data_IF_469337825237
#
_entry.id   IF_469337825237
#
_cell.length_a   1.000
_cell.length_b   1.000
_cell.length_c   1.000
_cell.angle_alpha   90.00
_cell.angle_beta   90.00
_cell.angle_gamma   90.00
#
_symmetry.space_group_name_H-M   'P 1'
#
loop_
_entity.id
_entity.type
_entity.pdbx_description
1 polymer ?
#
# COMPACT_ATOMS: atom_id res chain seq x y z
N UNK A 1 -5.23 0.42 -9.34
CA UNK A 1 -4.14 1.04 -8.48
C UNK A 1 -4.17 1.52 -7.07
N UNK A 2 -4.90 2.27 -6.46
CA UNK A 2 -4.82 2.34 -5.26
C UNK A 2 -5.66 1.34 -4.06
N UNK A 3 -6.43 0.41 -4.95
CA UNK A 3 -7.00 -0.66 -4.26
C UNK A 3 -6.14 -1.65 -4.38
N UNK A 4 -4.88 -1.59 -5.28
CA UNK A 4 -3.69 -3.06 -4.86
C UNK A 4 -3.05 -2.22 -3.71
N UNK A 5 -2.72 -1.26 -3.85
CA UNK A 5 -1.77 -0.37 -2.73
C UNK A 5 -3.00 -0.61 -1.40
N UNK A 6 -3.96 -0.74 -1.17
CA UNK A 6 -4.73 -1.06 -0.04
C UNK A 6 -4.50 -2.39 0.00
N UNK A 7 -4.63 -3.33 -0.69
CA UNK A 7 -4.54 -4.75 -0.39
C UNK A 7 -3.53 -5.58 0.18
N UNK A 8 -2.44 -4.82 -0.51
CA UNK A 8 -0.87 -4.95 -0.28
C UNK A 8 -0.53 -4.51 1.12
N UNK A 9 -1.40 -3.00 1.70
CA UNK A 9 -0.79 -2.78 3.06
C UNK A 9 -1.44 -3.69 4.24
N UNK A 10 -2.85 -4.07 3.75
CA UNK A 10 -3.62 -4.90 4.64
C UNK A 10 -2.48 -6.41 4.98
N UNK A 11 -1.98 -6.73 3.71
CA UNK A 11 -1.26 -7.76 4.10
C UNK A 11 -0.15 -7.90 4.93
N UNK A 12 0.79 -6.68 4.37
CA UNK A 12 1.67 -6.51 5.32
C UNK A 12 1.50 -6.26 6.83
N UNK A 13 0.55 -5.51 7.14
CA UNK A 13 -0.35 -5.73 8.65
C UNK A 13 -0.85 -6.92 9.25
N UNK A 14 -0.98 -7.98 8.39
CA UNK A 14 -1.58 -9.15 8.68
C UNK A 14 0.13 -10.04 8.79
N UNK A 15 0.79 -9.81 8.06
CA UNK A 15 2.23 -10.70 8.42
C UNK A 15 3.21 -10.25 9.43
N UNK A 16 2.81 -8.50 9.82
CA UNK A 16 3.17 -7.96 10.91
C UNK A 16 2.40 -8.86 12.20
N UNK A 17 1.41 -9.16 12.52
CA UNK A 17 0.77 -9.26 13.29
C UNK A 17 1.14 -11.46 14.14
N UNK A 18 1.08 -11.82 12.64
CA UNK A 18 1.83 -13.33 12.35
C UNK A 18 3.32 -12.88 12.94
N UNK A 19 4.10 -12.71 12.69
CA UNK A 19 5.42 -12.70 13.08
C UNK A 19 4.94 -11.70 14.65
N UNK A 20 4.30 -11.25 14.94
CA UNK A 20 4.69 -11.08 17.22
C UNK A 20 3.93 -11.88 17.54
N UNK A 21 3.01 -12.76 17.27
CA UNK A 21 2.51 -14.27 17.56
C UNK A 21 3.69 -14.99 17.52
N UNK A 22 4.38 -15.13 16.45
CA UNK A 22 5.63 -16.17 16.36
C UNK A 22 6.99 -16.22 17.34
N UNK A 23 6.73 -14.37 18.02
CA UNK A 23 8.00 -14.37 18.33
C UNK A 23 7.47 -13.99 20.46
N UNK A 24 6.46 -14.07 20.50
CA UNK A 24 5.62 -14.52 21.68
C UNK A 24 5.88 -16.04 22.07
N UNK A 25 5.44 -17.24 20.99
CA UNK A 25 5.26 -18.65 20.58
C UNK A 25 6.82 -19.07 21.21
N UNK A 26 7.56 -18.36 20.32
CA UNK A 26 9.32 -18.34 20.83
C UNK A 26 9.92 -18.03 21.78
N UNK A 27 9.40 -16.66 22.41
CA UNK A 27 9.71 -16.56 24.24
C UNK A 27 9.12 -17.55 25.11
N UNK A 28 7.87 -18.32 24.59
CA UNK A 28 7.28 -18.97 25.89
C UNK A 28 8.23 -20.01 25.19
N UNK A 29 8.45 -20.66 24.28
CA UNK A 29 9.73 -22.09 24.03
C UNK A 29 10.89 -21.89 24.90
N UNK A 30 11.67 -20.76 25.00
CA UNK A 30 12.82 -20.81 25.67
C UNK A 30 12.31 -20.35 27.20
N UNK A 31 11.73 -20.00 27.77
CA UNK A 31 11.23 -20.11 29.14
C UNK A 31 11.14 -21.93 29.29
N UNK A 32 10.26 -22.24 28.80
CA UNK A 32 10.18 -23.51 28.79
C UNK A 32 11.95 -24.64 28.77
N UNK A 33 12.36 -24.08 28.06
CA UNK A 33 13.72 -24.79 27.77
C UNK A 33 14.50 -24.30 29.02
N UNK A 34 14.73 -23.36 29.71
CA UNK A 34 15.41 -22.56 30.94
C UNK A 34 14.74 -23.14 32.01
N UNK A 35 13.04 -23.41 31.94
CA UNK A 35 12.82 -24.61 33.16
C UNK A 35 13.44 -25.72 32.98
N UNK A 36 13.61 -26.42 31.90
CA UNK A 36 13.93 -27.88 32.00
C UNK A 36 15.19 -28.05 32.40
N UNK A 37 15.97 -26.69 31.93
CA UNK A 37 17.84 -26.92 32.03
C UNK A 37 17.50 -26.75 33.71
N UNK A 38 17.21 -25.81 33.89
CA UNK A 38 17.07 -25.41 35.35
C UNK A 38 17.02 -26.58 36.26
N UNK A 39 15.22 -27.12 36.15
CA UNK A 39 15.19 -28.48 37.19
C UNK A 39 16.39 -29.47 36.74
N UNK A 40 16.71 -29.96 35.69
CA UNK A 40 17.90 -30.64 35.83
C UNK A 40 18.98 -30.76 36.72
N UNK A 41 19.35 -29.14 36.49
CA UNK A 41 20.44 -28.60 37.01
C UNK A 41 20.25 -28.78 38.69
N UNK A 42 19.25 -28.63 39.17
CA UNK A 42 18.57 -28.89 40.71
C UNK A 42 18.61 -30.09 40.86
N UNK A 43 18.29 -30.94 40.03
CA UNK A 43 18.16 -32.72 40.25
C UNK A 43 19.41 -33.00 40.24
N UNK A 44 20.56 -32.24 39.58
CA UNK A 44 22.09 -33.28 39.70
C UNK A 44 22.52 -32.56 41.16
N UNK A 45 22.38 -31.07 41.49
CA UNK A 45 23.15 -30.79 42.77
C UNK A 45 22.62 -31.20 43.90
N UNK A 46 20.92 -31.88 43.91
CA UNK A 46 20.50 -32.09 44.45
C UNK A 46 20.73 -33.97 44.78
N UNK A 47 21.62 -34.50 44.24
CA UNK A 47 21.88 -35.99 43.88
C UNK A 47 23.52 -35.64 44.22
N UNK A 48 24.03 -34.89 43.94
CA UNK A 48 25.19 -34.34 44.50
C UNK A 48 25.42 -34.10 46.00
N UNK A 49 24.58 -33.44 46.45
CA UNK A 49 24.49 -33.04 47.75
C UNK A 49 24.25 -34.03 49.29
N UNK A 50 23.26 -35.01 48.58
CA UNK A 50 23.10 -36.03 49.11
C UNK A 50 23.69 -37.73 48.72
N UNK A 51 24.97 -37.30 48.65
CA UNK A 51 25.74 -38.44 48.20
C UNK A 51 25.92 -39.81 48.68
N UNK A 52 25.03 -39.87 49.70
CA UNK A 52 24.83 -40.70 50.90
C UNK A 52 23.21 -41.51 50.39
N UNK A 53 22.67 -41.37 49.09
CA UNK A 53 21.33 -42.07 49.10
C UNK A 53 21.20 -43.68 48.88
N UNK A 54 20.47 -44.51 48.77
CA UNK A 54 20.29 -45.89 49.13
C UNK A 54 20.02 -46.21 47.43
N UNK A 55 20.41 -47.18 46.94
CA UNK A 55 20.13 -47.27 45.64
C UNK A 55 18.81 -47.27 45.17
N UNK A 56 17.63 -47.56 45.31
CA UNK A 56 16.50 -47.09 44.70
C UNK A 56 16.12 -46.03 44.61
N UNK A 57 16.16 -45.13 45.37
CA UNK A 57 16.53 -43.81 45.19
C UNK A 57 17.37 -43.31 44.21
N UNK A 58 18.61 -43.72 44.15
CA UNK A 58 19.15 -43.29 43.29
C UNK A 58 18.79 -43.28 41.69
N UNK A 59 18.62 -44.95 41.85
CA UNK A 59 17.27 -45.34 40.44
C UNK A 59 16.10 -44.75 39.69
N UNK A 60 15.66 -44.13 40.32
CA UNK A 60 14.70 -43.00 40.20
C UNK A 60 14.91 -41.47 39.83
N UNK A 61 16.01 -41.24 40.46
CA UNK A 61 16.61 -39.87 40.30
C UNK A 61 17.27 -40.06 39.13
N UNK A 62 18.05 -41.17 39.00
CA UNK A 62 18.82 -41.03 37.38
C UNK A 62 17.89 -41.27 36.25
N UNK A 63 16.31 -41.88 36.68
CA UNK A 63 15.62 -42.13 35.55
C UNK A 63 14.62 -40.61 35.11
N UNK A 64 14.45 -40.20 36.43
CA UNK A 64 13.90 -38.80 36.42
C UNK A 64 14.63 -37.55 35.42
N UNK A 65 15.75 -37.88 35.69
CA UNK A 65 17.28 -37.01 35.07
C UNK A 65 17.20 -37.37 33.17
N UNK A 66 17.33 -38.64 32.90
CA UNK A 66 17.29 -39.15 31.55
C UNK A 66 15.65 -38.78 31.03
N UNK A 67 14.50 -38.51 31.61
CA UNK A 67 13.21 -38.24 31.20
C UNK A 67 13.63 -36.89 30.99
N UNK A 68 14.04 -35.73 31.76
CA UNK A 68 14.03 -34.66 31.90
C UNK A 68 14.75 -33.94 30.96
N UNK A 69 16.30 -34.85 30.56
CA UNK A 69 17.19 -34.40 29.63
C UNK A 69 16.67 -34.76 27.72
N UNK A 70 15.68 -35.94 28.12
CA UNK A 70 14.94 -36.33 26.28
C UNK A 70 13.74 -35.00 26.56
N UNK A 71 13.34 -34.38 27.42
CA UNK A 71 12.06 -33.40 27.41
C UNK A 71 13.06 -32.15 27.12
N UNK A 72 13.96 -31.73 27.43
CA UNK A 72 14.78 -30.67 27.09
C UNK A 72 15.23 -30.55 25.85
N UNK A 73 15.95 -31.75 25.56
CA UNK A 73 16.35 -32.14 23.94
C UNK A 73 15.41 -31.90 22.65
N UNK A 74 14.03 -32.19 23.02
CA UNK A 74 12.70 -32.38 22.46
C UNK A 74 12.68 -30.53 22.43
N UNK A 75 12.70 -29.69 23.30
CA UNK A 75 12.01 -28.58 23.44
C UNK A 75 13.03 -27.93 22.72
N UNK A 76 14.61 -27.44 22.75
CA UNK A 76 15.46 -27.36 22.33
C UNK A 76 15.73 -27.53 20.57
N UNK A 77 14.98 -28.65 20.56
CA UNK A 77 14.74 -29.31 18.75
C UNK A 77 13.45 -28.01 18.25
N UNK A 78 12.45 -28.00 18.77
CA UNK A 78 11.09 -27.67 19.09
C UNK A 78 11.96 -25.63 18.54
N UNK A 79 12.49 -25.45 19.34
CA UNK A 79 13.09 -23.99 20.21
C UNK A 79 13.74 -24.00 18.57
N UNK A 80 14.98 -24.84 18.26
CA UNK A 80 15.75 -24.05 16.79
C UNK A 80 14.38 -24.12 15.87
N UNK A 81 13.86 -25.03 15.41
CA UNK A 81 12.97 -25.32 14.32
C UNK A 81 11.82 -23.35 14.41
N UNK A 82 11.51 -23.23 15.49
CA UNK A 82 10.54 -21.97 15.85
C UNK A 82 11.43 -20.62 15.26
N UNK A 83 13.11 -20.80 15.82
CA UNK A 83 13.87 -19.73 15.25
C UNK A 83 14.10 -19.62 13.45
N UNK A 84 14.09 -20.60 13.23
CA UNK A 84 14.17 -21.06 11.41
C UNK A 84 13.20 -20.43 11.33
N UNK A 85 11.55 -20.84 11.80
CA UNK A 85 10.56 -20.05 11.27
C UNK A 85 10.28 -18.68 11.10
N UNK A 86 10.81 -18.41 12.59
CA UNK A 86 10.87 -16.79 12.38
C UNK A 86 11.59 -15.75 12.11
N UNK A 87 12.94 -16.57 11.15
CA UNK A 87 13.62 -15.76 10.25
C UNK A 87 13.37 -15.91 9.09
N UNK A 88 13.07 -16.85 8.90
CA UNK A 88 11.68 -17.13 7.35
C UNK A 88 10.53 -15.90 7.10
N UNK A 89 10.21 -16.13 8.19
CA UNK A 89 8.95 -15.18 8.33
C UNK A 89 9.45 -13.55 8.47
N UNK A 90 10.65 -13.21 9.03
CA UNK A 90 11.18 -12.06 9.24
C UNK A 90 11.58 -11.41 7.50
N UNK A 91 12.32 -12.55 7.04
CA UNK A 91 12.82 -12.59 5.51
C UNK A 91 11.61 -11.98 4.83
N UNK A 92 10.32 -12.61 4.82
CA UNK A 92 8.93 -12.58 4.02
C UNK A 92 8.17 -11.38 4.51
N UNK A 93 8.48 -11.17 5.61
CA UNK A 93 8.15 -9.21 6.07
C UNK A 93 8.59 -8.10 5.14
N UNK A 94 10.24 -8.42 5.20
CA UNK A 94 11.06 -7.70 4.70
C UNK A 94 10.69 -7.21 3.32
N UNK A 95 10.87 -8.58 2.47
CA UNK A 95 10.24 -8.99 1.28
C UNK A 95 8.80 -7.68 0.56
N UNK A 96 7.99 -8.08 1.60
CA UNK A 96 6.83 -7.54 1.69
C UNK A 96 6.64 -5.84 1.90
N UNK A 97 7.05 -5.50 2.74
CA UNK A 97 7.23 -4.34 3.13
C UNK A 97 7.67 -3.95 1.45
N UNK A 98 8.86 -3.80 0.86
CA UNK A 98 9.67 -3.50 -0.05
C UNK A 98 8.88 -3.58 -1.78
N UNK A 99 7.88 -3.78 -1.52
CA UNK A 99 6.57 -4.64 -2.51
C UNK A 99 5.77 -3.77 -2.32
N UNK A 100 5.46 -3.33 -0.76
CA UNK A 100 4.50 -2.55 -0.92
C UNK A 100 5.20 -1.01 -1.23
N UNK A 101 6.37 -0.50 -0.87
CA UNK A 101 6.70 0.73 -0.80
C UNK A 101 6.91 1.12 -2.61
N UNK A 102 7.46 0.15 -3.24
CA UNK A 102 7.57 -0.04 -4.54
C UNK A 102 6.45 0.30 -5.40
N UNK A 103 4.97 0.03 -4.85
CA UNK A 103 3.93 -0.05 -5.38
C UNK A 103 3.16 1.45 -4.87
N UNK A 104 3.46 1.87 -3.87
CA UNK A 104 3.16 3.18 -3.24
C UNK A 104 4.38 4.36 -4.43
N UNK A 105 5.36 4.04 -4.24
CA UNK A 105 5.71 4.92 -5.71
C UNK A 105 5.67 5.00 -6.70
N UNK A 106 5.01 3.64 -7.45
CA UNK A 106 4.40 3.79 -8.58
C UNK A 106 3.18 4.31 -8.12
N UNK A 107 1.92 3.83 -7.52
CA UNK A 107 0.77 5.17 -7.56
C UNK A 107 0.76 6.27 -7.38
N UNK A 108 2.27 7.08 -6.76
CA UNK A 108 2.37 8.43 -6.97
C UNK A 108 2.58 8.84 -8.47
N UNK A 109 3.95 8.23 -8.52
CA UNK A 109 4.02 8.52 -10.21
C UNK A 109 3.18 8.51 -11.09
N UNK A 110 1.95 7.21 -10.83
CA UNK A 110 0.99 7.57 -11.81
C UNK A 110 -0.05 8.58 -11.47
N UNK A 111 -0.66 9.09 -10.28
CA UNK A 111 -1.05 10.46 -9.77
C UNK A 111 -0.38 11.83 -10.36
N UNK A 112 0.97 11.54 -10.56
CA UNK A 112 1.91 13.13 -10.67
C UNK A 112 1.24 13.16 -12.33
N UNK A 113 1.33 11.69 -13.25
CA UNK A 113 1.85 11.91 -14.65
C UNK A 113 0.38 12.38 -14.87
N UNK A 114 -0.96 11.75 -14.39
CA UNK A 114 -2.21 12.29 -14.63
C UNK A 114 -2.47 13.61 -13.96
N UNK A 115 -2.00 14.50 -12.89
CA UNK A 115 -2.22 15.76 -13.05
C UNK A 115 -1.71 16.71 -13.51
N UNK A 116 -0.69 15.89 -14.27
CA UNK A 116 0.18 17.23 -15.63
C UNK A 116 -0.40 16.67 -16.76
N UNK A 117 -1.22 15.69 -16.79
CA UNK A 117 -2.03 15.47 -17.96
C UNK A 117 -2.82 16.39 -18.32
N UNK A 118 -3.92 16.16 -17.29
CA UNK A 118 -4.69 17.32 -16.82
C UNK A 118 -4.57 18.74 -17.04
N UNK A 119 -2.85 19.20 -16.66
CA UNK A 119 -2.39 20.33 -16.55
C UNK A 119 -2.52 21.01 -18.11
N UNK A 120 -1.62 20.15 -18.72
CA UNK A 120 -1.68 20.60 -20.22
C UNK A 120 -2.97 20.50 -20.56
N UNK A 121 -3.78 19.79 -20.95
CA UNK A 121 -4.72 19.46 -21.16
C UNK A 121 -5.86 21.03 -21.17
N UNK A 122 -5.39 21.22 -19.81
CA UNK A 122 -6.01 23.03 -19.63
C UNK A 122 -5.12 24.02 -20.19
N UNK A 123 -4.01 23.95 -20.22
CA UNK A 123 -3.44 24.42 -21.14
C UNK A 123 -4.10 24.25 -23.14
N UNK A 124 -3.69 23.47 -23.13
CA UNK A 124 -4.00 23.75 -24.72
C UNK A 124 -5.23 23.92 -24.66
N UNK A 125 -5.92 23.21 -24.31
CA UNK A 125 -8.00 23.57 -24.44
C UNK A 125 -7.75 25.10 -23.94
N UNK A 126 -7.72 25.76 -23.29
CA UNK A 126 -7.44 27.27 -23.00
C UNK A 126 -6.94 27.71 -24.38
N UNK A 127 -5.98 27.17 -24.76
CA UNK A 127 -4.94 28.43 -26.15
C UNK A 127 -6.00 27.83 -27.77
N UNK A 128 -7.14 26.92 -27.43
CA UNK A 128 -8.05 26.36 -28.67
C UNK A 128 -8.96 27.59 -28.70
N UNK A 129 -9.72 27.48 -27.26
CA UNK A 129 -10.30 28.80 -27.22
C UNK A 129 -10.38 30.15 -27.47
N UNK A 130 -8.89 30.06 -26.80
CA UNK A 130 -8.23 32.16 -27.38
C UNK A 130 -7.65 32.07 -28.83
N UNK A 131 -7.17 31.12 -29.15
CA UNK A 131 -7.21 30.70 -30.90
C UNK A 131 -8.84 31.74 -31.74
N UNK A 132 -9.72 30.57 -31.33
CA UNK A 132 -10.76 30.73 -31.66
C UNK A 132 -11.54 32.17 -31.57
N UNK A 133 -11.57 32.53 -30.48
CA UNK A 133 -11.86 34.14 -30.42
C UNK A 133 -11.01 35.02 -31.24
N UNK A 134 -9.59 34.99 -31.11
CA UNK A 134 -9.09 35.94 -32.29
C UNK A 134 -9.65 35.82 -33.82
N UNK A 135 -10.29 35.10 -33.84
CA UNK A 135 -10.33 34.92 -35.48
C UNK A 135 -12.08 35.38 -35.80
N UNK A 136 -12.87 36.11 -35.27
CA UNK A 136 -13.87 37.55 -35.28
C UNK A 136 -12.98 38.29 -36.47
N UNK A 137 -12.97 38.34 -37.82
CA UNK A 137 -12.82 39.44 -38.88
C UNK A 137 -13.70 40.58 -38.00
N UNK A 138 -13.23 41.73 -38.40
CA UNK A 138 -13.73 43.21 -38.24
C UNK A 138 -14.30 43.10 -39.59
N UNK A 139 -15.92 43.08 -39.96
CA UNK A 139 -16.51 43.29 -40.71
C UNK A 139 -16.57 44.82 -41.18
N UNK A 140 -15.88 44.60 -42.79
CA UNK A 140 -16.05 45.79 -43.39
C UNK A 140 -17.21 46.67 -43.50
N UNK A 141 -17.94 46.73 -42.90
CA UNK A 141 -19.54 47.78 -43.30
C UNK A 141 -19.18 49.31 -43.38
N UNK A 142 -17.84 49.95 -44.22
CA UNK A 142 -18.12 51.45 -44.56
C UNK A 142 -18.15 51.63 -45.59
N UNK A 143 -19.68 51.63 -46.37
CA UNK A 143 -19.75 52.27 -47.88
C UNK A 143 -20.62 53.13 -47.06
N UNK A 144 -21.01 54.41 -47.36
CA UNK A 144 -21.98 55.16 -47.20
C UNK A 144 -21.87 55.55 -48.89
N UNK A 145 -23.21 55.50 -49.32
CA UNK A 145 -24.38 56.07 -50.28
C UNK A 145 -24.98 56.91 -50.13
N UNK A 146 -24.51 58.34 -50.35
CA UNK A 146 -25.53 59.28 -51.46
C UNK A 146 -26.96 59.97 -50.62
N UNK A 147 -26.93 60.74 -50.52
CA UNK A 147 -28.05 60.79 -52.03
C UNK A 147 -27.70 62.97 -52.85
N UNK A 148 -27.62 62.25 -53.96
CA UNK A 148 -27.61 63.71 -55.19
C UNK A 148 -28.78 63.49 -55.37
N UNK A 149 -29.10 65.22 -55.25
CA UNK A 149 -30.62 65.80 -55.43
C UNK A 149 -30.21 66.62 -57.36
N UNK A 150 -31.49 66.30 -57.83
CA UNK A 150 -32.93 66.79 -58.66
C UNK A 150 -32.33 67.72 -60.01
N UNK A 151 -33.23 66.86 -61.07
CA UNK A 151 -33.64 67.63 -61.71
C UNK A 151 -34.28 66.50 -62.92
N UNK A 152 -35.92 67.56 -63.32
CA UNK A 152 -36.74 67.04 -63.46
C UNK A 152 -37.00 66.00 -64.80
N UNK A 153 -37.75 65.68 -65.63
CA UNK A 153 -39.07 66.99 -66.20
C UNK A 153 -40.64 66.53 -65.91
N UNK A 154 -41.51 67.37 -66.68
CA UNK A 154 -42.86 67.54 -65.97
C UNK A 154 -43.68 66.18 -66.94
N UNK A 155 -44.72 66.33 -66.21
CA UNK A 155 -45.97 65.44 -66.43
C UNK A 155 -46.25 64.87 -67.83
N UNK A 156 -48.09 64.20 -68.09
CA UNK A 156 -48.69 64.00 -66.54
C UNK A 156 -49.80 63.05 -66.52
N UNK A 157 -50.36 62.71 -65.18
CA UNK A 157 -51.70 62.57 -65.66
C UNK A 157 -52.77 61.65 -66.34
N UNK A 158 -53.95 61.04 -65.97
CA UNK A 158 -54.24 60.12 -65.40
C UNK A 158 -54.62 59.02 -65.72
N UNK A 159 -55.92 58.15 -65.31
CA UNK A 159 -56.13 57.81 -64.17
C UNK A 159 -56.45 56.22 -63.88
N UNK A 160 -57.47 56.00 -62.59
CA UNK A 160 -58.31 54.77 -62.43
C UNK A 160 -58.54 53.60 -62.74
N UNK A 161 -58.10 52.25 -61.95
CA UNK A 161 -59.21 51.53 -61.52
C UNK A 161 -58.74 50.72 -60.12
N UNK A 162 -59.82 50.82 -59.68
CA UNK A 162 -60.24 49.77 -58.61
C UNK A 162 -59.97 48.41 -58.41
N UNK A 163 -59.74 47.94 -57.47
CA UNK A 163 -60.54 46.82 -57.32
C UNK A 163 -59.83 45.33 -56.51
N UNK A 164 -59.61 44.82 -55.39
CA UNK A 164 -59.93 43.63 -55.25
C UNK A 164 -58.40 42.25 -55.09
#
# INVERSE_FOLDING_TARGET
>A
MRTRLSRATRLLKLQERLHQRAEQEHALLERRVQMADTAREDLIRALNEASAFHEPLRATAVHRLKTLAVAAQELRAERDASTQQLRARATQHRRTELWVDRLGAEVRHWAEKRDWAERLDRLTGATEEASLRSARPANPASEPRLPTAAAGPAGPVPPDTSAQ
#
